data_IF_710667430438
#
_entry.id   IF_710667430438
#
_cell.length_a   1.000
_cell.length_b   1.000
_cell.length_c   1.000
_cell.angle_alpha   90.00
_cell.angle_beta   90.00
_cell.angle_gamma   90.00
#
_symmetry.space_group_name_H-M   'P 1'
#
loop_
_entity.id
_entity.type
_entity.pdbx_description
1 polymer ?
#
# COMPACT_ATOMS: atom_id res chain seq x y z
N UNK A 1 -1.11 8.56 -19.09
CA UNK A 1 -1.96 6.94 -18.80
C UNK A 1 -2.07 6.19 -17.27
N UNK A 2 -3.33 6.01 -16.71
CA UNK A 2 -3.43 5.78 -15.90
C UNK A 2 -3.55 3.90 -15.87
N UNK A 3 -3.30 3.34 -14.55
CA UNK A 3 -3.51 1.57 -14.50
C UNK A 3 -3.94 1.61 -13.37
N UNK A 4 -4.61 0.50 -12.78
CA UNK A 4 -4.86 -0.13 -11.72
C UNK A 4 -3.98 -1.10 -11.50
N UNK A 5 -3.72 -1.00 -10.29
CA UNK A 5 -2.44 -1.83 -9.51
C UNK A 5 -3.13 -2.59 -8.17
N UNK A 6 -3.01 -3.59 -7.81
CA UNK A 6 -3.36 -4.39 -6.60
C UNK A 6 -2.21 -4.33 -5.82
N UNK A 7 -2.58 -3.88 -4.25
CA UNK A 7 -1.28 -4.11 -3.22
C UNK A 7 -1.92 -4.95 -2.05
N UNK A 8 -1.08 -5.81 -1.92
CA UNK A 8 -1.58 -7.08 -1.07
C UNK A 8 -0.62 -7.23 0.48
N UNK A 9 0.71 -6.19 0.32
CA UNK A 9 1.12 -5.88 1.19
C UNK A 9 0.58 -4.99 2.18
N UNK A 10 0.29 -5.20 3.55
CA UNK A 10 0.13 -4.27 4.65
C UNK A 10 0.97 -3.04 5.47
N UNK A 11 2.37 -3.97 4.99
CA UNK A 11 3.38 -3.14 5.68
C UNK A 11 4.61 -2.67 4.88
N UNK A 12 5.68 -1.71 5.16
CA UNK A 12 6.89 -1.86 4.43
C UNK A 12 7.40 -3.06 4.61
N UNK A 13 8.90 -2.98 3.12
CA UNK A 13 9.54 -4.05 3.21
C UNK A 13 10.63 -2.97 4.45
N UNK A 14 11.33 -3.83 5.10
CA UNK A 14 12.45 -3.29 5.67
C UNK A 14 13.70 -3.67 5.00
N UNK A 15 14.78 -2.75 4.49
CA UNK A 15 15.92 -3.05 4.47
C UNK A 15 17.30 -2.71 5.42
N UNK A 16 17.80 -3.41 5.53
CA UNK A 16 18.23 -3.52 6.73
C UNK A 16 20.46 -3.53 6.32
N UNK A 17 20.97 -3.92 7.73
CA UNK A 17 22.51 -3.52 7.58
C UNK A 17 22.66 -4.30 6.40
N UNK A 18 22.41 -5.85 6.47
CA UNK A 18 22.97 -6.62 5.21
C UNK A 18 22.22 -6.46 3.62
N UNK A 19 21.33 -5.09 3.59
CA UNK A 19 21.19 -4.83 1.96
C UNK A 19 21.92 -3.46 1.45
N UNK A 20 22.68 -2.81 2.55
CA UNK A 20 22.98 -1.39 2.02
C UNK A 20 23.83 -1.17 2.88
N UNK A 21 24.76 -1.85 4.14
CA UNK A 21 25.49 -1.36 4.84
C UNK A 21 25.30 -0.70 5.79
N UNK A 22 26.23 0.32 6.47
CA UNK A 22 26.03 0.75 7.59
C UNK A 22 24.96 1.96 7.41
N UNK A 23 23.94 1.81 6.76
CA UNK A 23 23.47 2.83 6.35
C UNK A 23 21.86 2.79 7.18
N UNK A 24 22.62 1.97 7.98
CA UNK A 24 20.73 2.08 9.12
C UNK A 24 19.48 1.40 8.44
N UNK A 25 18.11 1.32 9.32
CA UNK A 25 17.08 0.62 8.97
C UNK A 25 16.43 2.24 7.67
N UNK A 26 16.15 1.04 6.27
CA UNK A 26 14.97 2.14 5.75
C UNK A 26 13.72 1.10 5.10
N UNK A 27 12.58 1.67 5.73
CA UNK A 27 11.82 1.22 5.54
C UNK A 27 11.08 1.90 3.90
N UNK A 28 10.54 1.03 2.68
CA UNK A 28 9.92 0.89 1.77
C UNK A 28 8.63 0.77 1.60
N UNK A 29 7.86 1.54 1.43
CA UNK A 29 6.66 1.67 1.10
C UNK A 29 5.92 0.67 0.22
N UNK A 30 5.00 -0.99 0.75
CA UNK A 30 4.49 -1.58 0.16
C UNK A 30 3.01 -1.60 0.02
N UNK A 31 2.45 -1.01 0.47
CA UNK A 31 1.17 -0.56 1.07
C UNK A 31 0.46 0.32 -0.23
N UNK A 32 1.29 0.72 -0.73
CA UNK A 32 0.25 2.17 -1.93
C UNK A 32 -0.01 3.35 -1.10
N UNK A 33 -0.18 3.37 -0.30
CA UNK A 33 -1.15 4.43 0.46
C UNK A 33 -0.14 5.98 1.41
N UNK A 34 1.47 5.60 0.91
CA UNK A 34 2.53 6.37 1.49
C UNK A 34 2.22 7.69 0.77
N UNK A 35 2.36 8.91 1.60
CA UNK A 35 2.55 10.34 0.77
C UNK A 35 4.16 10.86 0.17
N UNK A 36 5.40 9.90 0.62
CA UNK A 36 6.53 10.03 0.97
C UNK A 36 6.76 8.59 -0.24
N UNK A 37 6.17 7.97 -0.81
CA UNK A 37 6.33 7.33 -1.82
C UNK A 37 7.66 7.21 -2.17
N UNK A 38 8.60 6.54 -2.79
CA UNK A 38 8.78 5.22 -2.21
C UNK A 38 8.80 4.72 -0.67
N UNK A 39 9.00 6.08 -0.13
CA UNK A 39 9.86 5.50 1.68
C UNK A 39 8.44 5.46 2.15
N UNK A 40 8.08 4.12 3.54
CA UNK A 40 7.44 4.59 3.97
C UNK A 40 7.33 5.83 5.54
N UNK A 41 6.15 6.38 5.68
CA UNK A 41 5.56 7.29 6.22
C UNK A 41 4.69 7.06 7.55
N UNK A 42 4.14 5.69 7.47
CA UNK A 42 3.20 5.53 8.52
C UNK A 42 1.41 4.76 7.73
N UNK A 43 1.60 5.57 6.71
CA UNK A 43 0.16 5.79 5.98
C UNK A 43 -0.38 3.98 5.75
N UNK A 44 0.72 3.45 5.89
CA UNK A 44 0.18 1.63 6.21
C UNK A 44 -0.71 1.12 7.85
N UNK A 45 -0.62 2.08 8.67
CA UNK A 45 -1.30 1.43 9.98
C UNK A 45 -3.16 2.09 9.38
N UNK A 46 -3.29 2.21 8.01
CA UNK A 46 -4.84 2.79 7.98
C UNK A 46 -5.40 1.29 7.06
N UNK A 47 -4.12 0.36 6.66
CA UNK A 47 -4.53 -1.01 6.47
C UNK A 47 -4.38 -2.07 7.91
N UNK A 48 -4.27 -1.88 9.01
CA UNK A 48 -4.35 -3.11 10.07
C UNK A 48 -5.79 -3.97 10.22
N UNK A 49 -6.57 -3.34 10.16
CA UNK A 49 -7.96 -3.31 10.34
C UNK A 49 -9.31 -4.02 9.41
N UNK A 50 -7.88 -3.74 8.15
CA UNK A 50 -8.94 -4.83 7.29
C UNK A 50 -8.97 -6.02 7.07
N UNK A 51 -10.01 -6.76 6.71
CA UNK A 51 -10.73 -7.83 7.04
C UNK A 51 -9.47 -8.79 5.56
N UNK A 52 -9.59 -10.03 5.61
CA UNK A 52 -9.22 -11.02 4.79
C UNK A 52 -9.76 -11.65 3.90
N UNK A 53 -9.90 -11.14 2.34
CA UNK A 53 -10.28 -11.49 1.14
C UNK A 53 -11.09 -10.42 0.94
N UNK A 54 -11.20 -9.50 1.39
CA UNK A 54 -11.67 -8.20 0.77
C UNK A 54 -11.44 -7.41 0.19
N UNK A 55 -11.34 -6.76 -1.05
CA UNK A 55 -10.74 -5.37 -1.86
C UNK A 55 -11.35 -4.22 -0.90
N UNK A 56 -10.36 -3.23 -0.95
CA UNK A 56 -10.61 -1.92 -0.50
C UNK A 56 -10.35 -0.98 -1.29
N UNK A 57 -10.73 0.22 -1.79
CA UNK A 57 -10.35 1.22 -2.14
C UNK A 57 -10.20 2.45 -1.34
N UNK A 58 -9.08 2.82 -1.29
CA UNK A 58 -8.48 4.05 -0.73
C UNK A 58 -8.53 5.22 -1.85
N UNK A 59 -9.50 6.51 -2.01
CA UNK A 59 -9.59 7.04 -3.04
C UNK A 59 -8.42 8.28 -3.09
N UNK A 60 -7.62 8.08 -3.93
CA UNK A 60 -6.67 8.82 -4.26
C UNK A 60 -4.94 8.49 -3.68
N UNK A 61 -5.39 7.22 -3.09
CA UNK A 61 -4.43 6.49 -3.06
C UNK A 61 -4.10 7.06 -0.93
N UNK A 62 -4.92 8.03 -0.87
CA UNK A 62 -5.11 8.42 0.41
C UNK A 62 -5.61 7.91 1.66
N UNK A 63 -4.45 7.75 3.07
CA UNK A 63 -4.46 7.00 3.85
C UNK A 63 -5.64 7.21 5.07
N UNK A 64 -6.07 8.80 5.03
CA UNK A 64 -6.75 9.35 5.95
C UNK A 64 -8.42 9.22 5.10
N UNK A 65 -8.44 9.30 3.98
CA UNK A 65 -9.42 9.00 3.30
C UNK A 65 -10.69 7.65 3.44
N UNK A 66 -12.02 8.07 3.90
CA UNK A 66 -12.63 6.66 4.09
C UNK A 66 -12.65 5.61 2.79
N UNK A 67 -12.16 4.36 3.13
CA UNK A 67 -11.94 3.64 2.19
C UNK A 67 -13.57 2.89 1.68
N UNK A 68 -13.55 2.27 0.68
CA UNK A 68 -14.58 1.35 0.24
C UNK A 68 -14.17 -0.02 0.10
N UNK A 69 -15.57 -0.61 0.39
CA UNK A 69 -15.05 -2.06 -0.33
C UNK A 69 -15.68 -2.13 -1.94
N UNK A 70 -15.02 -2.95 -2.58
CA UNK A 70 -15.01 -3.08 -4.10
C UNK A 70 -15.52 -4.49 -3.77
N UNK A 71 -17.07 -3.95 -4.84
CA UNK A 71 -17.97 -5.71 -4.81
C UNK A 71 -17.75 -6.18 -5.91
N UNK A 72 -17.15 -5.60 -6.85
CA UNK A 72 -16.74 -6.59 -8.20
C UNK A 72 -15.61 -5.71 -8.79
N UNK A 73 -15.18 -5.71 -9.69
CA UNK A 73 -14.11 -4.96 -11.10
C UNK A 73 -14.70 -5.67 -12.57
N UNK A 74 -15.16 -5.09 -13.35
CA UNK A 74 -15.58 -5.50 -14.35
C UNK A 74 -14.52 -4.61 -15.50
N UNK A 75 -13.85 -6.03 -16.20
CA UNK A 75 -13.09 -5.54 -17.58
C UNK A 75 -13.69 -5.51 -18.59
N UNK A 76 -13.41 -4.23 -19.79
CA UNK A 76 -14.04 -4.23 -20.95
C UNK A 76 -14.49 -5.22 -22.03
N UNK A 77 -13.29 -6.47 -21.54
CA UNK A 77 -13.26 -7.57 -22.42
C UNK A 77 -13.58 -9.13 -22.04
N UNK A 78 -13.89 -8.66 -20.91
CA UNK A 78 -14.08 -9.97 -19.97
C UNK A 78 -16.18 -10.18 -19.65
#
# INVERSE_FOLDING_TARGET
MAREVTHEERGPAVLDDDDKGDDGLIYVCQCGLSDTKPLCDGSHNATTDEADGVVYKYPDDDAEAERREIDEIVYADE
#
